data_IF_533622478693
#
_entry.id   IF_533622478693
#
_cell.length_a   1.000
_cell.length_b   1.000
_cell.length_c   1.000
_cell.angle_alpha   90.00
_cell.angle_beta   90.00
_cell.angle_gamma   90.00
#
_symmetry.space_group_name_H-M   'P 1'
#
loop_
_entity.id
_entity.type
_entity.pdbx_description
1 polymer ?
#
# COMPACT_ATOMS: atom_id res chain seq x y z
N UNK A 1 -4.93 10.16 5.96
CA UNK A 1 -4.45 8.74 5.82
C UNK A 1 -4.03 8.26 6.85
N UNK A 2 -4.38 6.58 6.88
CA UNK A 2 -4.50 5.75 8.06
C UNK A 2 -2.63 4.63 7.91
N UNK A 3 -2.07 3.86 9.14
CA UNK A 3 -1.06 3.57 8.73
C UNK A 3 -1.53 1.89 9.78
N UNK A 4 -2.10 1.03 9.34
CA UNK A 4 -1.98 -0.03 9.84
C UNK A 4 -1.29 -1.09 9.60
N UNK A 5 -0.93 -1.59 10.61
CA UNK A 5 0.09 -2.96 10.58
C UNK A 5 -0.14 -4.27 11.39
N UNK A 6 -1.55 -4.25 11.49
CA UNK A 6 -1.97 -5.49 11.80
C UNK A 6 -3.30 -5.70 11.04
N UNK A 7 -3.09 -7.74 11.13
CA UNK A 7 -4.31 -7.80 9.58
C UNK A 7 -5.51 -7.67 10.36
N UNK A 8 -6.04 -8.43 11.91
CA UNK A 8 -7.10 -8.01 12.32
C UNK A 8 -7.51 -6.67 12.07
N UNK A 9 -6.49 -5.57 12.17
CA UNK A 9 -7.25 -4.13 12.08
C UNK A 9 -7.56 -3.85 10.33
N UNK A 10 -6.96 -4.35 9.97
CA UNK A 10 -6.91 -4.26 8.38
C UNK A 10 -8.05 -4.97 7.71
N UNK A 11 -8.45 -5.79 8.24
CA UNK A 11 -9.56 -6.57 8.08
C UNK A 11 -11.02 -6.05 8.77
N UNK A 12 -10.91 -5.74 10.06
CA UNK A 12 -12.14 -4.35 10.09
C UNK A 12 -12.02 -3.60 9.77
N UNK A 13 -11.06 -2.52 9.43
CA UNK A 13 -11.20 -1.55 8.38
C UNK A 13 -12.30 -2.11 7.00
N UNK A 14 -11.49 -2.91 6.37
CA UNK A 14 -12.05 -2.97 5.05
C UNK A 14 -13.43 -3.59 5.44
N UNK A 15 -13.97 -4.25 6.27
CA UNK A 15 -15.24 -4.62 6.48
C UNK A 15 -16.30 -3.79 7.01
N UNK A 16 -16.06 -2.73 7.79
CA UNK A 16 -16.27 -1.30 7.68
C UNK A 16 -16.66 -0.34 6.69
N UNK A 17 -15.76 -0.25 5.60
CA UNK A 17 -15.75 0.23 4.16
C UNK A 17 -17.21 -0.18 3.43
N UNK A 18 -16.83 -2.09 3.55
CA UNK A 18 -17.86 -2.47 2.35
C UNK A 18 -18.81 -2.34 3.18
N UNK A 19 -19.41 -2.29 4.23
CA UNK A 19 -20.92 -2.13 4.79
C UNK A 19 -21.38 -0.62 4.58
N UNK A 20 -20.10 0.18 4.37
CA UNK A 20 -21.28 1.64 3.88
C UNK A 20 -21.07 1.38 2.57
N UNK A 21 -21.13 0.02 1.36
CA UNK A 21 -21.04 0.30 0.14
C UNK A 21 -20.45 1.22 -0.36
N UNK A 22 -18.62 1.61 0.20
CA UNK A 22 -17.82 2.27 -0.46
C UNK A 22 -17.29 1.13 -1.58
N UNK A 23 -16.10 1.83 -2.51
CA UNK A 23 -15.57 0.59 -2.85
C UNK A 23 -14.01 1.07 -2.81
N UNK A 24 -13.28 0.12 -3.38
CA UNK A 24 -11.94 0.17 -2.77
C UNK A 24 -10.67 -0.11 -3.73
N UNK A 25 -10.10 1.01 -4.20
CA UNK A 25 -8.91 0.65 -5.18
C UNK A 25 -7.36 0.44 -4.18
N UNK A 26 -7.16 -0.63 -4.69
CA UNK A 26 -6.40 -1.50 -4.32
C UNK A 26 -4.70 -1.26 -4.98
N UNK A 27 -3.43 -0.85 -3.93
CA UNK A 27 -2.24 -0.82 -4.72
C UNK A 27 -1.13 -1.76 -4.27
N UNK A 28 -0.82 -3.05 -4.09
CA UNK A 28 -0.12 -3.67 -4.57
C UNK A 28 1.49 -3.28 -3.98
N UNK A 29 2.03 -2.79 -3.24
CA UNK A 29 3.73 -2.51 -3.73
C UNK A 29 4.81 -3.29 -2.15
N UNK A 30 6.00 -3.51 -3.23
CA UNK A 30 6.96 -3.81 -1.99
C UNK A 30 7.46 -2.36 -1.42
N UNK A 31 7.16 -1.51 -1.26
CA UNK A 31 7.52 0.03 -0.83
C UNK A 31 8.74 0.56 -2.37
N UNK A 32 9.52 1.23 -1.21
CA UNK A 32 10.68 2.11 -2.46
C UNK A 32 9.58 3.20 -3.26
N UNK A 33 8.53 3.56 -2.94
CA UNK A 33 7.75 4.25 -4.14
C UNK A 33 8.46 5.43 -4.91
N UNK A 34 7.77 5.45 -6.23
CA UNK A 34 8.23 6.14 -7.17
C UNK A 34 6.95 6.62 -8.03
N UNK A 35 6.88 7.47 -8.99
CA UNK A 35 6.34 8.11 -9.61
C UNK A 35 5.30 6.84 -10.74
N UNK A 36 5.49 5.63 -10.82
CA UNK A 36 4.77 4.42 -11.68
C UNK A 36 3.90 4.00 -9.98
N UNK A 37 4.12 4.32 -8.76
CA UNK A 37 3.04 3.72 -8.24
C UNK A 37 2.72 5.07 -8.02
N UNK A 38 2.66 6.08 -7.33
CA UNK A 38 1.82 7.38 -7.40
C UNK A 38 0.74 7.24 -8.54
N UNK A 39 1.34 7.28 -9.87
CA UNK A 39 0.54 7.08 -10.98
C UNK A 39 -0.77 5.99 -10.90
N UNK A 40 -0.18 5.05 -10.40
CA UNK A 40 -0.91 4.05 -9.70
C UNK A 40 -2.41 4.50 -8.57
N UNK A 41 -1.71 4.82 -7.51
CA UNK A 41 -1.96 5.40 -6.49
C UNK A 41 -3.37 6.79 -6.91
N UNK A 42 -3.59 7.11 -8.29
CA UNK A 42 -4.22 8.19 -8.16
C UNK A 42 -4.75 7.98 -9.32
N UNK A 43 -5.07 6.84 -9.94
CA UNK A 43 -5.75 6.50 -10.66
C UNK A 43 -7.07 5.22 -9.78
N UNK A 44 -6.30 4.58 -9.07
CA UNK A 44 -6.93 3.67 -8.14
C UNK A 44 -8.04 4.73 -7.36
N UNK A 45 -7.45 6.07 -7.02
CA UNK A 45 -8.00 6.77 -6.04
C UNK A 45 -8.95 7.88 -6.95
N UNK A 46 -8.91 8.02 -8.51
CA UNK A 46 -10.06 8.72 -9.19
C UNK A 46 -10.76 7.70 -9.42
N UNK A 47 -11.18 6.07 -9.38
CA UNK A 47 -11.93 5.32 -9.31
C UNK A 47 -12.50 4.58 -8.55
N UNK A 48 -12.40 5.02 -7.28
CA UNK A 48 -12.91 4.77 -6.20
C UNK A 48 -13.01 5.63 -4.93
N UNK A 49 -14.30 4.89 -3.44
CA UNK A 49 -14.60 5.74 -2.90
C UNK A 49 -13.14 5.63 -1.61
N UNK A 50 -12.21 4.69 -1.87
CA UNK A 50 -10.94 4.32 -0.82
C UNK A 50 -10.06 4.07 -1.27
N UNK A 51 -8.80 4.55 -1.15
CA UNK A 51 -7.76 3.85 -1.67
C UNK A 51 -6.75 3.30 -0.16
N UNK A 52 -6.18 1.77 -1.08
CA UNK A 52 -5.69 1.46 0.28
C UNK A 52 -4.18 0.72 -0.41
N UNK A 53 -3.32 0.98 -0.04
CA UNK A 53 -1.67 0.92 -0.98
C UNK A 53 -1.21 0.01 0.39
N UNK A 54 -0.68 -1.20 0.03
CA UNK A 54 0.55 -2.05 0.91
C UNK A 54 1.44 -1.90 0.80
N UNK A 55 2.66 -2.02 1.66
CA UNK A 55 3.73 -1.87 1.22
C UNK A 55 4.20 -3.35 2.49
N UNK A 56 4.77 -4.20 1.92
CA UNK A 56 4.98 -5.62 2.33
C UNK A 56 6.29 -5.87 1.33
N UNK A 57 7.84 -6.17 1.53
CA UNK A 57 8.74 -6.66 1.06
C UNK A 57 8.24 -8.21 1.24
N UNK A 58 7.91 -8.74 0.39
CA UNK A 58 7.39 -10.07 0.50
C UNK A 58 8.82 -11.28 0.22
N UNK A 59 9.13 -12.22 1.05
CA UNK A 59 10.73 -12.77 0.74
C UNK A 59 10.50 -14.20 0.03
N UNK A 60 9.09 -14.27 -0.08
CA UNK A 60 8.75 -15.84 -0.81
C UNK A 60 9.00 -15.22 -2.86
N UNK A 61 9.13 -13.80 -3.01
CA UNK A 61 9.42 -13.24 -4.28
C UNK A 61 10.67 -13.06 -4.68
N UNK A 62 11.69 -13.74 -4.16
CA UNK A 62 12.98 -13.37 -4.35
C UNK A 62 13.58 -14.42 -4.34
N UNK A 63 14.11 -14.59 -5.35
CA UNK A 63 15.25 -16.11 -5.98
C UNK A 63 17.13 -16.07 -4.65
N UNK A 64 16.99 -15.43 -5.13
CA UNK A 64 18.40 -14.88 -4.25
C UNK A 64 18.42 -14.39 -2.70
N UNK A 65 18.66 -14.61 -1.51
CA UNK A 65 19.09 -14.02 -0.69
C UNK A 65 19.50 -12.61 -0.43
N UNK A 66 20.42 -12.66 -1.26
CA UNK A 66 21.43 -10.93 -1.53
C UNK A 66 20.22 -9.95 -1.93
N UNK A 67 19.48 -10.37 -3.15
CA UNK A 67 18.63 -9.42 -3.40
C UNK A 67 17.71 -8.82 -2.36
N UNK A 68 16.95 -9.65 -1.44
CA UNK A 68 16.06 -9.89 -0.65
C UNK A 68 16.58 -8.70 0.36
N UNK A 69 17.79 -9.12 0.82
CA UNK A 69 18.65 -8.18 1.80
C UNK A 69 19.15 -6.77 1.31
N UNK A 70 19.30 -6.62 0.06
CA UNK A 70 19.63 -5.26 -0.54
C UNK A 70 18.43 -4.61 -0.90
N UNK A 71 17.23 -4.83 -0.97
CA UNK A 71 15.77 -4.53 -1.28
C UNK A 71 15.52 -3.17 -0.26
N UNK A 72 15.54 -1.87 -1.34
CA UNK A 72 15.29 -0.66 -0.38
C UNK A 72 14.18 -0.68 0.65
N UNK A 73 14.43 -0.34 1.92
CA UNK A 73 13.46 -0.78 2.98
C UNK A 73 13.29 1.11 3.27
N UNK A 74 12.49 1.83 2.94
CA UNK A 74 12.35 3.15 2.91
C UNK A 74 10.54 3.96 3.64
N UNK A 75 10.29 3.25 4.80
CA UNK A 75 9.02 3.52 4.74
C UNK A 75 8.31 4.87 5.49
N UNK A 76 9.37 5.10 6.24
CA UNK A 76 9.02 6.72 6.64
C UNK A 76 8.90 7.78 5.10
N UNK A 77 9.91 7.44 4.07
CA UNK A 77 9.82 8.34 2.87
C UNK A 77 8.29 7.28 1.76
N UNK A 78 8.12 6.34 2.05
CA UNK A 78 6.91 6.40 1.37
C UNK A 78 5.88 5.98 2.13
N UNK A 79 5.94 6.53 3.75
CA UNK A 79 4.87 7.08 4.27
C UNK A 79 4.11 8.42 3.30
N UNK A 80 5.74 8.99 3.27
CA UNK A 80 5.43 10.66 3.52
C UNK A 80 5.04 11.18 1.47
N UNK A 81 5.25 9.98 1.07
CA UNK A 81 4.49 10.20 -0.81
C UNK A 81 3.40 10.00 -0.65
N UNK A 82 2.76 8.30 0.30
CA UNK A 82 1.18 8.03 0.40
C UNK A 82 0.39 9.23 1.03
N UNK A 83 1.02 10.23 2.14
CA UNK A 83 0.26 11.08 2.76
C UNK A 83 0.06 12.22 1.67
N UNK A 84 1.00 12.33 0.81
CA UNK A 84 0.81 13.70 -0.46
C UNK A 84 -0.10 13.11 -0.86
N UNK A 85 -0.80 12.21 -1.16
CA UNK A 85 -2.12 11.68 -1.74
C UNK A 85 -3.16 11.98 -1.36
N UNK A 86 -3.68 12.52 0.06
CA UNK A 86 -4.58 13.18 0.96
C UNK A 86 -5.53 13.52 0.25
#
# INVERSE_FOLDING_TARGET
MEVIKKLNEMQTRVSSIKERKETIGFVPTMGALHEGHISLMHNARDENDKLVVSIFVNPAQFDNGDDFKSYPRQLDKDIEIAESMN
#
